data_IF_084829675624
#
_entry.id   IF_084829675624
#
_cell.length_a   1.000
_cell.length_b   1.000
_cell.length_c   1.000
_cell.angle_alpha   90.00
_cell.angle_beta   90.00
_cell.angle_gamma   90.00
#
_symmetry.space_group_name_H-M   'P 1'
#
loop_
_entity.id
_entity.type
_entity.pdbx_description
1 polymer ?
#
# COMPACT_ATOMS: atom_id res chain seq x y z
N UNK A 1 34.67 -82.14 -17.73
CA UNK A 1 34.06 -83.06 -18.12
C UNK A 1 32.98 -82.75 -17.75
N UNK A 2 31.84 -83.51 -18.28
CA UNK A 2 30.51 -82.95 -18.37
C UNK A 2 29.66 -84.40 -18.20
N UNK A 3 28.12 -84.06 -17.85
CA UNK A 3 27.17 -83.12 -17.83
C UNK A 3 26.21 -83.78 -16.50
N UNK A 4 25.58 -82.75 -15.77
CA UNK A 4 24.27 -82.22 -15.59
C UNK A 4 23.76 -81.44 -14.42
N UNK A 5 22.79 -80.35 -14.55
CA UNK A 5 21.08 -80.22 -15.36
C UNK A 5 20.56 -81.37 -13.94
N UNK A 6 19.28 -80.57 -13.02
CA UNK A 6 18.53 -79.62 -12.82
C UNK A 6 18.32 -79.22 -11.81
N UNK A 7 17.50 -78.23 -11.49
CA UNK A 7 15.75 -77.64 -11.22
C UNK A 7 15.87 -76.69 -10.35
N UNK A 8 15.54 -75.59 -10.76
CA UNK A 8 14.33 -74.81 -11.20
C UNK A 8 13.12 -74.07 -9.98
N UNK A 9 12.51 -73.36 -10.06
CA UNK A 9 11.68 -72.72 -9.10
C UNK A 9 11.79 -71.53 -8.40
N UNK A 10 12.31 -70.32 -8.16
CA UNK A 10 11.02 -69.31 -7.65
C UNK A 10 10.77 -69.23 -6.61
N UNK A 11 10.42 -67.79 -6.01
CA UNK A 11 10.53 -66.83 -6.39
C UNK A 11 10.50 -65.74 -5.32
N UNK A 12 10.93 -64.16 -6.16
CA UNK A 12 10.39 -62.77 -5.59
C UNK A 12 11.34 -62.36 -3.97
N UNK A 13 12.55 -61.83 -3.97
CA UNK A 13 12.15 -60.11 -4.11
C UNK A 13 13.32 -59.37 -4.61
N UNK A 14 13.39 -58.27 -5.69
CA UNK A 14 14.10 -56.88 -5.77
C UNK A 14 13.25 -55.71 -5.59
N UNK A 15 14.20 -54.44 -5.78
CA UNK A 15 15.47 -54.28 -4.88
C UNK A 15 15.52 -52.81 -3.83
N UNK A 16 16.64 -52.29 -4.26
CA UNK A 16 16.84 -51.07 -3.33
C UNK A 16 15.72 -49.82 -3.61
N UNK A 17 16.16 -49.44 -2.18
CA UNK A 17 14.84 -48.03 -1.98
C UNK A 17 15.40 -46.90 -1.24
N UNK A 18 16.41 -45.99 -1.99
CA UNK A 18 17.13 -45.41 -1.63
C UNK A 18 16.45 -43.79 -2.01
N UNK A 19 15.31 -42.65 -1.88
CA UNK A 19 15.60 -41.77 -2.53
C UNK A 19 13.76 -41.05 -1.73
N UNK A 20 14.09 -39.73 -2.20
CA UNK A 20 12.97 -38.76 -2.03
C UNK A 20 12.81 -38.66 -0.20
N UNK A 21 13.60 -37.69 0.42
CA UNK A 21 13.13 -37.00 1.85
C UNK A 21 13.86 -35.48 1.19
N UNK A 22 13.29 -34.96 -0.13
CA UNK A 22 13.69 -33.50 -0.22
C UNK A 22 12.90 -32.85 -1.37
N UNK A 23 11.42 -32.45 -0.15
CA UNK A 23 10.13 -32.49 -1.45
C UNK A 23 9.20 -31.03 -0.73
N UNK A 24 9.29 -30.79 0.70
CA UNK A 24 8.22 -29.93 1.72
C UNK A 24 8.86 -28.70 1.70
N UNK A 25 9.42 -27.76 1.54
CA UNK A 25 10.25 -26.21 1.94
C UNK A 25 9.56 -25.34 0.86
N UNK A 26 9.13 -25.01 0.08
CA UNK A 26 8.53 -23.84 -1.29
C UNK A 26 6.97 -23.58 -0.88
N UNK A 27 6.34 -23.94 -0.38
CA UNK A 27 4.90 -23.45 -0.15
C UNK A 27 4.90 -22.45 0.66
N UNK A 28 5.56 -22.67 1.92
CA UNK A 28 5.20 -21.85 3.10
C UNK A 28 5.12 -19.99 2.33
N UNK A 29 5.84 -19.47 1.94
CA UNK A 29 5.67 -17.67 1.67
C UNK A 29 5.01 -17.44 1.18
N UNK A 30 4.25 -17.64 -0.21
CA UNK A 30 3.20 -17.16 -0.54
C UNK A 30 1.72 -17.39 0.40
N UNK A 31 1.18 -18.26 1.50
CA UNK A 31 0.55 -18.22 2.45
C UNK A 31 0.41 -17.08 3.24
N UNK A 32 1.66 -16.53 4.08
CA UNK A 32 1.62 -16.15 5.18
C UNK A 32 2.07 -14.37 4.19
N UNK A 33 2.06 -14.57 2.87
CA UNK A 33 1.94 -12.81 2.16
C UNK A 33 0.66 -12.47 2.02
N UNK A 34 -0.49 -13.46 1.46
CA UNK A 34 -1.71 -13.05 1.28
C UNK A 34 -2.24 -13.08 2.88
N UNK A 35 -2.26 -13.47 3.77
CA UNK A 35 -2.46 -13.29 5.16
C UNK A 35 -2.26 -12.02 5.65
N UNK A 36 -1.48 -11.05 5.34
CA UNK A 36 -1.37 -9.95 6.04
C UNK A 36 -2.14 -8.72 5.03
N UNK A 37 -2.17 -8.69 3.86
CA UNK A 37 -3.33 -8.05 3.22
C UNK A 37 -4.70 -8.30 3.68
N UNK A 38 -5.02 -9.73 4.27
CA UNK A 38 -6.08 -10.12 4.52
C UNK A 38 -6.24 -9.65 6.23
N UNK A 39 -5.24 -9.83 7.16
CA UNK A 39 -4.95 -9.19 8.40
C UNK A 39 -5.61 -7.75 8.54
N UNK A 40 -4.87 -7.04 7.40
CA UNK A 40 -5.47 -5.40 7.35
C UNK A 40 -6.56 -4.77 6.95
N UNK A 41 -7.52 -5.71 6.26
CA UNK A 41 -8.47 -5.80 6.02
C UNK A 41 -9.68 -5.89 6.79
N UNK A 42 -9.08 -6.99 8.00
CA UNK A 42 -9.93 -7.13 9.37
C UNK A 42 -9.62 -5.84 10.29
N UNK A 43 -8.96 -5.29 10.38
CA UNK A 43 -8.64 -4.32 11.32
C UNK A 43 -8.63 -2.44 11.34
N UNK A 44 -8.52 -2.28 10.03
CA UNK A 44 -8.82 -0.99 9.09
C UNK A 44 -9.58 -1.19 8.39
N UNK A 45 -10.83 -0.36 8.35
CA UNK A 45 -12.05 -0.28 7.55
C UNK A 45 -11.56 -0.04 6.30
N UNK A 46 -11.81 0.14 5.08
CA UNK A 46 -11.56 0.22 3.90
C UNK A 46 -11.30 2.45 3.51
N UNK A 47 -10.94 2.56 2.36
CA UNK A 47 -10.88 4.09 1.99
C UNK A 47 -12.23 4.57 1.71
N UNK A 48 -12.75 5.64 2.28
CA UNK A 48 -14.07 5.84 2.35
C UNK A 48 -13.97 6.49 0.66
N UNK A 49 -14.88 6.55 -0.39
CA UNK A 49 -15.39 6.64 -1.69
C UNK A 49 -15.24 8.01 -1.50
N UNK A 50 -14.23 8.81 -2.56
CA UNK A 50 -14.87 10.23 -3.13
C UNK A 50 -15.58 10.23 -4.59
N UNK A 51 -15.62 11.67 -4.72
CA UNK A 51 -16.07 11.93 -6.18
C UNK A 51 -14.19 12.04 -7.24
N UNK A 52 -13.36 11.71 -6.86
CA UNK A 52 -12.24 11.17 -7.69
C UNK A 52 -12.30 10.18 -8.33
N UNK A 53 -12.59 9.17 -7.66
CA UNK A 53 -12.76 7.75 -9.01
C UNK A 53 -14.10 8.02 -9.10
N UNK A 54 -14.02 8.08 -10.23
CA UNK A 54 -15.48 8.10 -11.10
C UNK A 54 -16.40 6.59 -11.05
N UNK A 55 -15.86 5.37 -11.01
CA UNK A 55 -16.66 4.51 -11.06
C UNK A 55 -15.86 3.60 -9.27
N UNK A 56 -16.14 3.93 -8.14
CA UNK A 56 -16.06 3.42 -7.47
C UNK A 56 -16.10 2.00 -7.28
N UNK A 57 -17.43 1.33 -7.40
CA UNK A 57 -17.79 0.41 -7.49
C UNK A 57 -17.87 -0.80 -8.60
N UNK A 58 -16.66 -0.34 -9.11
CA UNK A 58 -15.80 -1.42 -9.82
C UNK A 58 -14.69 -1.80 -9.49
N UNK A 59 -14.38 -1.37 -8.18
CA UNK A 59 -13.14 -1.89 -7.45
C UNK A 59 -13.83 -2.67 -6.63
N UNK A 60 -13.12 -4.22 -6.11
CA UNK A 60 -12.85 -5.11 -5.54
C UNK A 60 -12.02 -4.84 -4.48
N UNK A 61 -11.95 -5.93 -3.24
CA UNK A 61 -10.34 -6.09 -2.73
C UNK A 61 -9.69 -7.11 -2.95
N UNK A 62 -8.46 -6.94 -3.71
CA UNK A 62 -7.51 -7.97 -3.91
C UNK A 62 -7.05 -8.54 -2.92
N UNK A 63 -6.12 -9.89 -3.03
CA UNK A 63 -5.69 -10.45 -2.01
C UNK A 63 -4.14 -9.95 -2.40
N UNK A 64 -3.45 -9.72 -3.13
CA UNK A 64 -2.15 -9.81 -4.13
C UNK A 64 -1.73 -8.87 -4.57
N UNK A 65 -2.07 -7.24 -3.88
CA UNK A 65 -1.58 -6.18 -3.67
C UNK A 65 -1.98 -5.36 -2.24
N UNK A 66 -1.48 -4.38 -1.58
CA UNK A 66 -1.24 -4.14 -0.42
C UNK A 66 -2.65 -3.04 0.12
N UNK A 67 -2.90 -2.78 -0.93
CA UNK A 67 -4.31 -1.80 -1.32
C UNK A 67 -5.83 -2.78 -1.62
N UNK A 68 -6.28 -1.74 -0.15
CA UNK A 68 -7.93 -2.76 0.13
C UNK A 68 -8.75 -2.23 -0.58
N UNK A 69 -8.54 -1.50 -1.56
CA UNK A 69 -9.77 -1.03 -2.61
C UNK A 69 -9.16 -1.34 -4.14
N UNK A 70 -9.27 -2.07 -5.31
CA UNK A 70 -8.37 -2.02 -6.47
C UNK A 70 -9.43 -2.27 -8.12
N UNK A 71 -9.28 -1.52 -8.76
CA UNK A 71 -9.61 -1.83 -10.24
C UNK A 71 -8.70 -1.72 -10.97
N UNK A 72 -8.78 -2.79 -12.24
CA UNK A 72 -7.98 -2.25 -13.23
C UNK A 72 -8.85 -3.05 -14.44
N UNK A 73 -8.42 -2.12 -15.39
CA UNK A 73 -9.52 -1.95 -16.53
C UNK A 73 -9.40 -3.61 -17.24
N UNK A 74 -10.14 -4.58 -17.70
CA UNK A 74 -10.05 -5.68 -18.61
C UNK A 74 -8.93 -5.25 -20.01
N UNK A 75 -7.73 -6.35 -19.95
CA UNK A 75 -7.14 -6.22 -21.03
C UNK A 75 -6.09 -5.17 -20.80
N UNK A 76 -6.01 -4.52 -20.13
CA UNK A 76 -4.80 -3.19 -19.53
C UNK A 76 -3.45 -4.29 -19.72
N UNK A 77 -2.56 -4.16 -20.72
CA UNK A 77 -1.37 -4.62 -20.95
C UNK A 77 -0.69 -3.65 -20.13
N UNK A 78 -0.06 -3.70 -18.81
CA UNK A 78 0.74 -2.80 -18.74
C UNK A 78 2.32 -2.68 -18.98
N UNK A 79 2.25 -3.72 -19.84
CA UNK A 79 4.29 -3.77 -20.70
C UNK A 79 4.06 -2.93 -21.73
N UNK A 80 3.34 -2.04 -22.07
CA UNK A 80 3.16 -1.31 -23.04
C UNK A 80 4.17 0.21 -23.37
N UNK A 81 3.64 0.21 -21.79
CA UNK A 81 3.73 1.78 -21.27
C UNK A 81 5.24 1.58 -20.71
N UNK A 82 6.09 2.58 -20.53
CA UNK A 82 7.07 2.80 -20.87
C UNK A 82 7.41 4.28 -19.42
N UNK A 83 7.32 4.94 -20.02
CA UNK A 83 7.24 6.56 -19.37
C UNK A 83 5.81 6.83 -18.09
N UNK A 84 6.12 7.52 -17.29
CA UNK A 84 5.42 7.77 -15.88
C UNK A 84 5.74 9.23 -15.73
N UNK A 85 4.38 9.69 -16.00
CA UNK A 85 4.02 11.06 -15.29
C UNK A 85 3.00 11.25 -13.94
N UNK A 86 3.80 11.67 -12.89
CA UNK A 86 3.32 11.93 -11.49
C UNK A 86 3.06 12.80 -11.07
N UNK A 87 1.34 13.26 -11.43
CA UNK A 87 0.77 14.07 -10.89
C UNK A 87 0.63 14.94 -9.92
N UNK A 88 0.53 16.00 -9.64
CA UNK A 88 0.80 16.42 -8.18
C UNK A 88 -0.56 16.20 -7.22
N UNK A 89 -0.39 15.99 -5.57
CA UNK A 89 -1.25 14.73 -5.02
C UNK A 89 -2.69 15.81 -5.06
N UNK A 90 -3.65 15.93 -5.14
CA UNK A 90 -5.12 16.52 -4.95
C UNK A 90 -5.32 16.21 -3.69
N UNK A 91 -5.59 17.85 -2.74
CA UNK A 91 -6.66 17.85 -1.62
C UNK A 91 -8.18 18.19 -1.49
N UNK A 92 -8.34 18.85 -2.61
CA UNK A 92 -9.95 18.83 -2.35
C UNK A 92 -10.86 17.78 -2.48
N UNK A 93 -10.15 16.56 -2.23
CA UNK A 93 -11.28 15.46 -1.92
C UNK A 93 -10.99 15.31 -0.23
N UNK A 94 -10.50 15.78 0.47
CA UNK A 94 -10.25 16.01 1.90
C UNK A 94 -11.13 15.62 2.50
N UNK A 95 -11.60 14.67 3.49
CA UNK A 95 -13.35 14.45 3.91
C UNK A 95 -13.41 15.87 4.96
N UNK A 96 -13.89 16.38 5.45
CA UNK A 96 -14.39 17.29 6.70
C UNK A 96 -13.99 16.55 8.00
N UNK A 97 -12.86 17.32 8.74
CA UNK A 97 -12.47 16.48 9.91
C UNK A 97 -13.15 16.65 11.06
N UNK A 98 -13.74 15.44 11.56
CA UNK A 98 -14.80 15.79 13.09
C UNK A 98 -13.73 16.35 14.07
N UNK A 99 -12.48 16.24 13.98
CA UNK A 99 -11.70 16.78 15.15
C UNK A 99 -11.11 18.42 14.74
N UNK A 100 -11.05 19.01 13.81
CA UNK A 100 -11.11 20.22 13.11
C UNK A 100 -12.31 20.70 14.13
N UNK A 101 -13.48 20.58 13.50
CA UNK A 101 -14.75 21.19 14.00
C UNK A 101 -14.58 21.26 15.03
N UNK A 102 -14.24 20.21 15.83
CA UNK A 102 -14.22 20.60 17.31
C UNK A 102 -12.95 21.54 18.22
N UNK A 103 -11.67 21.75 16.88
CA UNK A 103 -11.16 22.59 17.70
C UNK A 103 -11.08 24.02 17.10
N UNK A 104 -12.04 24.62 17.42
CA UNK A 104 -12.57 26.02 17.05
C UNK A 104 -12.10 27.37 17.02
N UNK A 105 -10.89 27.61 16.50
CA UNK A 105 -10.17 28.77 15.76
C UNK A 105 -9.92 28.71 14.69
N UNK A 106 -10.24 30.09 13.88
CA UNK A 106 -10.03 30.27 12.61
C UNK A 106 -8.55 29.99 11.72
N UNK A 107 -8.14 30.59 12.89
CA UNK A 107 -6.31 30.34 13.00
C UNK A 107 -5.94 28.91 12.06
N UNK A 108 -6.46 27.89 13.10
CA UNK A 108 -5.87 26.23 13.08
C UNK A 108 -6.99 25.96 11.84
N UNK A 109 -7.94 26.38 11.29
CA UNK A 109 -8.29 25.92 10.30
C UNK A 109 -7.19 26.09 8.88
N UNK A 110 -6.63 27.29 9.07
CA UNK A 110 -5.35 27.81 7.94
C UNK A 110 -4.48 26.97 7.98
N UNK A 111 -3.59 26.93 9.03
CA UNK A 111 -2.26 25.92 9.84
C UNK A 111 -2.77 24.66 9.37
N UNK A 112 -3.69 24.01 9.37
CA UNK A 112 -4.12 22.57 8.93
C UNK A 112 -4.74 22.64 7.75
N UNK A 113 -4.60 23.30 7.26
CA UNK A 113 -5.01 23.15 5.99
C UNK A 113 -3.53 23.54 4.52
N UNK A 114 -2.87 24.26 5.58
CA UNK A 114 -1.39 24.18 4.63
C UNK A 114 -0.52 23.55 5.06
N UNK A 115 -0.79 22.79 5.96
CA UNK A 115 -0.17 21.22 6.63
C UNK A 115 -0.53 20.23 5.73
N UNK A 116 -1.71 20.19 5.33
CA UNK A 116 -1.90 18.92 4.10
C UNK A 116 -1.75 19.68 2.83
N UNK A 117 -1.43 21.04 2.53
CA UNK A 117 -0.96 21.40 1.15
C UNK A 117 0.83 20.48 1.39
N UNK A 118 1.63 20.87 2.50
CA UNK A 118 2.94 20.17 2.59
C UNK A 118 2.86 18.99 2.71
N UNK A 119 1.59 18.08 3.67
CA UNK A 119 1.87 16.75 2.92
C UNK A 119 1.84 16.01 1.91
N UNK A 120 0.67 16.89 1.28
CA UNK A 120 0.49 16.10 -0.62
C UNK A 120 1.76 16.97 -1.17
N UNK A 121 2.48 17.89 -1.33
CA UNK A 121 3.55 17.74 -1.77
C UNK A 121 4.70 17.13 -1.60
N UNK A 122 4.94 16.64 -0.40
CA UNK A 122 5.45 15.59 0.43
C UNK A 122 5.42 14.36 -0.43
N UNK A 123 4.12 13.77 -0.33
CA UNK A 123 3.58 12.74 -0.73
C UNK A 123 3.51 12.26 -2.36
N UNK A 124 3.83 13.65 -3.39
CA UNK A 124 4.28 13.69 -4.27
C UNK A 124 5.72 13.61 -4.67
N UNK A 125 6.53 14.22 -3.87
CA UNK A 125 7.74 14.01 -4.13
C UNK A 125 8.37 12.49 -3.10
N UNK A 126 8.02 12.02 -2.81
CA UNK A 126 8.45 10.60 -2.06
C UNK A 126 7.66 9.40 -3.06
N UNK A 127 6.82 9.67 -4.07
CA UNK A 127 5.95 8.68 -5.20
C UNK A 127 7.04 9.15 -6.16
N UNK A 128 7.45 10.37 -6.81
CA UNK A 128 8.42 10.60 -7.82
C UNK A 128 9.67 10.05 -7.59
N UNK A 129 10.28 10.22 -6.24
CA UNK A 129 11.62 9.54 -5.82
C UNK A 129 11.67 7.78 -5.88
N UNK A 130 10.87 7.28 -5.38
CA UNK A 130 10.16 5.79 -5.44
C UNK A 130 10.46 5.44 -6.88
N UNK A 131 9.85 6.02 -7.75
CA UNK A 131 9.98 5.35 -9.22
C UNK A 131 11.02 5.38 -9.97
N UNK A 132 12.06 7.21 -9.37
CA UNK A 132 13.54 7.46 -9.97
C UNK A 132 14.23 6.83 -9.67
N UNK A 133 14.27 6.47 -8.07
CA UNK A 133 14.84 5.46 -7.36
C UNK A 133 14.54 3.59 -7.74
N UNK A 134 14.00 3.25 -8.10
CA UNK A 134 13.44 1.85 -8.95
C UNK A 134 14.63 1.11 -9.41
N UNK A 135 15.14 0.14 -9.21
CA UNK A 135 16.21 -0.31 -9.48
C UNK A 135 16.05 -1.52 -10.46
N UNK A 136 14.63 -1.51 -10.76
CA UNK A 136 13.95 -2.40 -11.89
C UNK A 136 14.06 -1.31 -13.33
N UNK A 137 14.07 0.13 -13.12
CA UNK A 137 13.87 0.94 -13.65
C UNK A 137 12.45 1.20 -14.81
N UNK A 138 11.49 0.38 -14.15
CA UNK A 138 10.96 -0.18 -15.28
C UNK A 138 10.20 1.51 -16.08
N UNK A 139 9.50 2.37 -15.40
CA UNK A 139 8.93 3.77 -15.96
C UNK A 139 10.53 4.52 -15.83
N UNK A 140 10.27 5.34 -16.83
CA UNK A 140 11.47 6.60 -17.26
C UNK A 140 10.47 7.94 -16.76
N UNK A 141 10.49 8.53 -15.47
CA UNK A 141 9.51 9.26 -15.05
C UNK A 141 9.90 10.61 -15.81
N UNK A 142 8.64 11.46 -16.47
CA UNK A 142 8.55 12.22 -17.54
C UNK A 142 7.84 13.62 -16.46
N UNK A 143 8.49 15.09 -16.90
CA UNK A 143 7.80 16.02 -15.64
C UNK A 143 7.04 16.64 -16.52
N UNK A 144 6.90 16.62 -17.94
CA UNK A 144 5.48 17.39 -18.86
C UNK A 144 5.22 16.49 -19.62
N UNK A 145 4.33 16.81 -20.22
CA UNK A 145 3.65 16.03 -21.64
C UNK A 145 4.82 16.24 -22.74
N UNK A 146 5.10 17.33 -22.70
CA UNK A 146 6.20 17.55 -23.96
C UNK A 146 7.38 16.31 -23.82
N UNK A 147 7.68 16.43 -22.60
CA UNK A 147 8.84 15.14 -22.70
C UNK A 147 8.65 14.04 -23.31
N UNK A 148 7.21 13.59 -23.21
CA UNK A 148 7.35 12.15 -23.57
C UNK A 148 7.48 11.68 -25.19
N UNK A 149 8.19 10.62 -24.90
CA UNK A 149 9.12 9.83 -26.20
C UNK A 149 8.27 8.59 -26.36
N UNK A 150 7.04 7.32 -26.00
CA UNK A 150 6.83 6.66 -25.49
C UNK A 150 5.45 6.28 -25.28
N UNK A 151 4.59 5.66 -25.07
CA UNK A 151 3.51 4.98 -24.19
C UNK A 151 3.58 5.50 -22.94
N UNK A 152 3.09 6.45 -22.37
CA UNK A 152 3.13 6.82 -20.79
C UNK A 152 1.87 6.92 -20.10
N UNK A 153 1.67 6.80 -18.90
CA UNK A 153 0.78 6.77 -18.16
C UNK A 153 0.79 7.87 -17.05
N UNK A 154 -0.70 8.47 -16.92
CA UNK A 154 -0.60 9.84 -15.35
C UNK A 154 -0.73 8.79 -14.43
N UNK A 155 -0.03 8.65 -13.08
CA UNK A 155 -0.21 8.65 -12.01
C UNK A 155 -1.13 9.92 -11.15
N UNK A 156 -2.36 10.05 -11.36
CA UNK A 156 -3.46 10.86 -10.75
C UNK A 156 -3.44 10.13 -9.14
N UNK A 157 -3.36 11.30 -7.68
CA UNK A 157 -3.30 11.01 -6.42
C UNK A 157 -4.46 12.04 -5.54
N UNK A 158 -4.87 11.35 -4.72
CA UNK A 158 -6.10 12.68 -3.72
C UNK A 158 -5.82 11.69 -2.58
N UNK A 159 -5.73 12.71 -1.97
CA UNK A 159 -5.29 12.56 -0.05
C UNK A 159 -6.63 13.01 0.37
N UNK A 160 -7.26 11.99 0.80
CA UNK A 160 -8.63 11.71 1.16
C UNK A 160 -8.78 11.89 2.70
N UNK A 161 -7.79 11.66 3.83
CA UNK A 161 -8.41 11.55 5.10
C UNK A 161 -6.95 11.52 5.51
N UNK A 162 -6.86 12.56 6.73
CA UNK A 162 -5.33 12.02 7.74
C UNK A 162 -6.33 12.48 9.07
N UNK A 163 -5.91 11.73 10.02
CA UNK A 163 -6.59 11.19 11.07
C UNK A 163 -5.50 11.80 12.57
N UNK A 164 -5.47 12.48 13.28
CA UNK A 164 -4.12 12.80 14.19
C UNK A 164 -4.43 12.01 15.26
N UNK A 165 -3.91 11.03 16.10
CA UNK A 165 -4.14 10.56 17.66
C UNK A 165 -4.13 11.38 18.47
N UNK A 166 -4.88 11.51 19.18
CA UNK A 166 -5.22 12.17 20.69
C UNK A 166 -4.32 12.39 20.91
N UNK A 167 -2.74 11.55 21.83
CA UNK A 167 -1.59 11.95 22.09
C UNK A 167 -1.20 13.38 21.51
N UNK A 168 -1.14 13.68 20.47
CA UNK A 168 -0.93 14.40 19.07
C UNK A 168 -1.49 15.42 19.40
N UNK A 169 -3.12 15.34 19.20
CA UNK A 169 -4.16 16.52 19.29
C UNK A 169 -4.03 17.09 20.77
N UNK A 170 -3.56 16.37 21.84
CA UNK A 170 -3.23 17.21 23.23
C UNK A 170 -2.02 17.81 23.26
N UNK A 171 -0.47 17.06 22.63
CA UNK A 171 0.55 17.55 22.16
C UNK A 171 0.34 19.33 21.53
N UNK A 172 -0.16 19.26 20.72
CA UNK A 172 -0.62 20.31 19.55
C UNK A 172 -1.21 21.15 19.89
N UNK A 173 -1.77 20.99 21.55
CA UNK A 173 -2.64 22.28 21.95
C UNK A 173 -4.47 22.23 21.81
N UNK A 174 -4.57 21.33 20.93
CA UNK A 174 -5.80 21.11 19.89
C UNK A 174 -6.68 20.23 20.19
N UNK A 175 -6.67 20.12 21.69
CA UNK A 175 -7.68 19.02 22.35
C UNK A 175 -7.66 19.56 24.18
N UNK A 176 -8.55 20.01 24.93
CA UNK A 176 -8.80 20.58 25.97
C UNK A 176 -8.82 19.65 27.05
N UNK A 177 -8.01 19.62 27.85
CA UNK A 177 -8.06 18.50 29.01
C UNK A 177 -9.02 18.77 30.11
N UNK A 178 -9.92 18.31 29.69
CA UNK A 178 -11.82 18.68 30.27
C UNK A 178 -12.75 18.01 30.71
N UNK A 179 -13.28 17.20 29.57
CA UNK A 179 -14.32 16.26 29.48
C UNK A 179 -14.22 14.62 28.85
N UNK A 180 -14.57 14.07 29.65
CA UNK A 180 -14.60 12.42 28.96
C UNK A 180 -12.86 12.02 29.29
N UNK A 181 -13.43 10.20 29.65
CA UNK A 181 -11.98 9.29 30.37
C UNK A 181 -11.14 9.06 29.06
N UNK A 182 -9.80 9.79 29.22
CA UNK A 182 -8.62 9.45 28.55
C UNK A 182 -8.53 7.86 28.30
N UNK A 183 -8.98 6.59 28.74
CA UNK A 183 -9.65 5.33 28.85
C UNK A 183 -10.12 4.53 27.54
N UNK A 184 -10.74 5.36 26.69
CA UNK A 184 -11.47 5.08 25.72
C UNK A 184 -11.15 5.69 24.52
N UNK A 185 -10.31 6.64 24.22
CA UNK A 185 -9.38 6.98 23.20
C UNK A 185 -8.56 6.25 22.34
N UNK A 186 -8.90 5.59 21.45
CA UNK A 186 -9.09 4.67 20.16
C UNK A 186 -8.16 5.39 19.51
N UNK A 187 -6.54 4.79 19.89
CA UNK A 187 -5.45 5.81 19.24
C UNK A 187 -4.85 5.31 18.24
N UNK A 188 -5.86 5.46 17.04
CA UNK A 188 -5.56 5.41 15.38
C UNK A 188 -5.40 6.16 15.11
N UNK A 189 -3.99 6.74 14.60
CA UNK A 189 -3.50 7.80 13.47
C UNK A 189 -3.53 6.87 12.06
N UNK A 190 -4.61 7.78 10.96
CA UNK A 190 -4.88 7.02 9.91
C UNK A 190 -5.16 8.51 9.06
N UNK A 191 -4.29 7.41 7.43
CA UNK A 191 -4.25 8.34 6.63
C UNK A 191 -5.31 7.29 5.62
N UNK A 192 -5.77 7.96 4.64
CA UNK A 192 -6.36 7.33 3.36
C UNK A 192 -5.92 8.14 1.74
N UNK A 193 -6.28 7.49 0.72
CA UNK A 193 -5.94 8.36 -0.41
C UNK A 193 -6.88 7.55 -1.57
N UNK A 194 -7.13 7.82 -2.31
CA UNK A 194 -7.54 7.36 -3.81
C UNK A 194 -6.82 7.84 -4.85
N UNK A 195 -6.46 6.80 -5.81
CA UNK A 195 -5.25 7.01 -6.85
C UNK A 195 -6.11 6.30 -8.21
N UNK A 196 -5.79 6.97 -9.32
CA UNK A 196 -6.01 6.41 -10.85
C UNK A 196 -5.31 6.62 -11.51
N UNK A 197 -4.52 5.58 -12.85
CA UNK A 197 -3.86 5.33 -13.27
C UNK A 197 -4.48 5.73 -14.97
N UNK A 198 -3.95 6.67 -15.97
CA UNK A 198 -4.70 6.99 -16.70
C UNK A 198 -3.57 7.05 -18.14
N UNK A 199 -4.10 6.41 -19.42
CA UNK A 199 -3.25 6.56 -20.29
C UNK A 199 -3.00 8.25 -20.73
N UNK A 200 -2.00 8.81 -21.26
CA UNK A 200 -2.01 9.80 -21.69
C UNK A 200 -1.99 9.63 -23.17
N UNK A 201 -2.52 8.99 -23.76
CA UNK A 201 -2.69 8.88 -25.22
C UNK A 201 -4.06 9.08 -25.36
N UNK A 202 -5.04 8.65 -25.15
CA UNK A 202 -6.42 8.45 -24.88
C UNK A 202 -7.06 9.30 -23.54
N UNK A 203 -6.55 9.69 -22.58
CA UNK A 203 -7.06 10.39 -21.67
C UNK A 203 -8.14 9.16 -20.40
N UNK A 204 -7.94 7.99 -20.95
CA UNK A 204 -8.48 6.62 -20.28
C UNK A 204 -8.37 6.14 -19.11
N UNK A 205 -9.28 6.34 -18.33
CA UNK A 205 -8.72 5.29 -16.49
C UNK A 205 -8.52 3.96 -16.85
N UNK A 206 -7.35 3.69 -16.56
CA UNK A 206 -6.98 2.19 -16.80
C UNK A 206 -6.65 1.28 -15.41
N UNK A 207 -6.30 1.88 -14.47
CA UNK A 207 -6.81 1.40 -12.93
C UNK A 207 -6.64 2.59 -11.93
N UNK A 208 -7.44 2.29 -10.82
CA UNK A 208 -7.75 2.85 -9.94
C UNK A 208 -7.24 2.22 -8.42
N UNK A 209 -6.91 2.85 -7.50
CA UNK A 209 -6.88 2.50 -6.72
C UNK A 209 -7.01 3.31 -5.28
N UNK A 210 -7.77 2.24 -4.11
CA UNK A 210 -7.82 3.51 -2.63
C UNK A 210 -7.14 2.67 -1.47
N UNK A 211 -6.55 3.15 -0.56
CA UNK A 211 -6.46 2.56 0.78
C UNK A 211 -6.28 3.49 2.13
N UNK A 212 -6.30 2.79 2.92
CA UNK A 212 -6.67 3.67 4.19
C UNK A 212 -5.58 2.68 4.71
N UNK A 213 -4.20 3.22 5.72
CA UNK A 213 -3.70 2.12 7.07
C UNK A 213 -3.56 3.87 8.25
N UNK A 214 -3.64 2.52 8.96
CA UNK A 214 -2.59 3.13 10.31
C UNK A 214 -1.71 3.12 11.12
N UNK A 215 -0.79 3.77 11.33
CA UNK A 215 0.41 3.93 12.18
C UNK A 215 0.24 3.41 13.54
N UNK A 216 0.21 3.04 14.27
CA UNK A 216 0.42 2.28 16.08
C UNK A 216 1.35 2.85 16.69
N UNK A 217 1.15 3.29 17.92
CA UNK A 217 1.87 4.06 18.68
C UNK A 217 3.10 2.62 19.53
N UNK A 218 4.27 2.67 19.00
CA UNK A 218 5.15 2.31 20.13
C UNK A 218 5.12 3.36 20.83
N UNK A 219 6.15 3.10 21.97
CA UNK A 219 6.55 3.87 23.43
C UNK A 219 6.93 5.20 22.79
N UNK A 220 6.46 6.47 23.73
CA UNK A 220 5.95 7.88 23.30
C UNK A 220 7.62 8.42 22.88
N UNK A 221 8.19 8.60 21.37
CA UNK A 221 8.92 9.29 20.79
C UNK A 221 8.63 10.72 20.94
N UNK A 222 8.63 11.56 22.37
CA UNK A 222 7.89 12.77 22.70
C UNK A 222 9.07 13.89 21.59
N UNK A 223 10.18 13.49 20.97
CA UNK A 223 10.86 13.98 20.22
C UNK A 223 10.05 14.77 18.58
N UNK A 224 8.99 13.78 18.35
CA UNK A 224 8.43 14.04 16.99
C UNK A 224 7.12 14.49 17.44
N UNK A 225 6.85 15.97 18.01
CA UNK A 225 5.52 16.26 18.14
C UNK A 225 5.13 17.48 17.12
N UNK A 226 5.40 16.64 16.14
CA UNK A 226 4.69 17.25 15.03
C UNK A 226 3.63 16.39 13.90
N UNK A 227 2.18 16.26 13.85
CA UNK A 227 1.41 15.59 13.58
C UNK A 227 1.44 14.84 12.12
N UNK A 228 2.48 15.77 11.45
CA UNK A 228 2.43 15.26 9.85
C UNK A 228 3.71 13.75 9.94
N UNK A 229 4.53 13.50 10.96
CA UNK A 229 5.35 12.45 11.17
C UNK A 229 5.02 11.45 10.65
N UNK A 230 3.69 10.54 11.48
CA UNK A 230 3.33 9.55 11.14
C UNK A 230 2.71 9.34 9.65
N UNK A 231 1.73 10.34 9.58
CA UNK A 231 1.54 10.43 8.16
C UNK A 231 2.39 10.22 6.96
N UNK A 232 3.78 11.05 7.22
CA UNK A 232 4.59 11.20 6.00
C UNK A 232 5.17 9.38 6.44
N UNK A 233 4.96 8.95 7.45
CA UNK A 233 5.60 7.42 7.36
C UNK A 233 4.66 6.20 7.00
N UNK A 234 3.68 7.03 6.64
CA UNK A 234 2.34 5.88 5.81
C UNK A 234 2.46 6.26 3.85
N UNK A 235 2.49 7.50 4.22
CA UNK A 235 2.98 7.84 2.81
C UNK A 235 4.36 6.83 2.08
N UNK A 236 5.45 7.41 2.78
CA UNK A 236 6.75 6.18 2.47
C UNK A 236 6.23 4.89 2.25
N UNK A 237 5.31 4.28 3.20
CA UNK A 237 4.83 2.66 2.14
C UNK A 237 4.32 2.86 0.97
N UNK A 238 3.17 3.66 0.99
CA UNK A 238 2.38 3.68 -0.34
C UNK A 238 3.57 3.94 -1.40
N UNK A 239 4.46 4.90 -1.18
CA UNK A 239 5.30 5.25 -2.70
C UNK A 239 6.41 4.51 -2.78
N UNK A 240 6.50 3.60 -2.26
CA UNK A 240 7.50 1.98 -2.47
C UNK A 240 6.37 0.87 -3.05
N UNK A 241 4.98 0.47 -2.45
CA UNK A 241 4.09 -0.18 -2.62
C UNK A 241 3.46 0.19 -4.31
N UNK A 242 3.25 1.02 -4.87
CA UNK A 242 3.16 1.64 -6.02
C UNK A 242 4.30 1.28 -6.84
N UNK A 243 5.53 1.68 -7.02
CA UNK A 243 6.75 0.81 -7.30
C UNK A 243 6.52 -0.85 -7.33
N UNK A 244 6.40 -1.25 -6.35
CA UNK A 244 6.47 -2.74 -5.88
C UNK A 244 5.22 -3.19 -6.81
N UNK A 245 4.11 -2.93 -7.27
CA UNK A 245 2.55 -3.19 -7.74
C UNK A 245 3.19 -2.87 -8.98
N UNK A 246 3.90 -1.66 -9.60
CA UNK A 246 3.98 -1.29 -11.19
C UNK A 246 4.93 -2.29 -11.48
N UNK A 247 6.11 -2.57 -10.90
CA UNK A 247 6.53 -4.13 -11.37
C UNK A 247 6.81 -5.96 -11.10
N UNK A 248 5.28 -5.58 -10.21
CA UNK A 248 5.26 -6.93 -9.78
C UNK A 248 4.50 -8.33 -11.12
N UNK A 249 5.10 -8.93 -11.21
CA UNK A 249 4.63 -9.86 -12.14
C UNK A 249 3.18 -10.53 -12.08
N UNK A 250 2.74 -11.58 -12.95
CA UNK A 250 1.06 -11.41 -12.46
C UNK A 250 0.72 -12.38 -11.64
N UNK A 251 1.39 -13.11 -11.17
CA UNK A 251 1.45 -14.15 -9.62
C UNK A 251 2.10 -14.01 -8.95
N UNK A 252 2.72 -12.89 -8.71
CA UNK A 252 3.67 -12.46 -7.44
C UNK A 252 2.86 -11.20 -6.41
N UNK A 253 2.52 -11.58 -5.29
CA UNK A 253 2.01 -11.15 -4.28
C UNK A 253 2.90 -9.92 -3.06
N UNK A 254 2.00 -9.22 -3.70
CA UNK A 254 3.00 -7.50 -3.14
C UNK A 254 1.68 -7.45 -1.57
N UNK A 255 2.82 -7.37 -0.26
CA UNK A 255 1.71 -7.22 0.87
C UNK A 255 2.47 -5.91 1.54
N UNK A 256 1.38 -5.34 2.24
CA UNK A 256 1.53 -4.35 3.27
C UNK A 256 2.20 -5.34 4.44
N UNK A 257 2.93 -4.49 5.22
CA UNK A 257 3.28 -5.00 6.52
C UNK A 257 2.66 -4.97 7.63
N UNK A 258 2.48 -5.96 8.09
CA UNK A 258 1.58 -5.79 9.18
C UNK A 258 1.56 -4.43 9.93
N UNK A 259 -0.03 -4.18 10.87
CA UNK A 259 0.36 -2.88 11.53
C UNK A 259 0.97 -3.31 13.03
N UNK A 260 0.99 -4.09 13.40
CA UNK A 260 1.47 -4.67 14.83
C UNK A 260 2.86 -4.99 14.44
N UNK A 261 3.85 -3.94 13.56
CA UNK A 261 5.36 -3.86 14.02
C UNK A 261 6.06 -4.13 15.79
N UNK A 262 6.06 -5.51 15.82
CA UNK A 262 6.49 -5.45 17.59
C UNK A 262 8.15 -5.44 17.25
N UNK A 263 8.72 -4.23 17.02
CA UNK A 263 10.06 -3.93 17.79
C UNK A 263 10.61 -4.61 19.48
N UNK A 264 11.58 -5.19 19.30
CA UNK A 264 12.49 -5.38 20.64
C UNK A 264 12.93 -4.51 21.41
N UNK A 265 12.85 -4.29 22.69
CA UNK A 265 13.07 -3.59 23.41
C UNK A 265 14.68 -3.71 23.21
#
# INVERSE_FOLDING_TARGET
MNIHTQIAASVLTAPIMILCFSGIFLTGCAAIQSDSNEAKARVVEPAPDTAFIEHPELQHQPTDVPFQKVWIKPDFDKSRYQELLIAPVNTQYMFEMDWLHKASSASWFNDVKKDIEELAVYFHGQVVKAFKEDPKHRFKVIESIDQRQQQALRLELALIEINPSTPVLHAAGWLQLGGGTAAGAINKRRAAFEARLRDLQTDEVVATFADRDMQDVGPLDLTRLTWYGPAKGIMDRWAKQFVQVANRNPDEVVTDPTAFTLHPF
#
